data_IF_723823341375
#
_entry.id   IF_723823341375
#
_cell.length_a   1.000
_cell.length_b   1.000
_cell.length_c   1.000
_cell.angle_alpha   90.00
_cell.angle_beta   90.00
_cell.angle_gamma   90.00
#
_symmetry.space_group_name_H-M   'P 1'
#
loop_
_entity.id
_entity.type
_entity.pdbx_description
1 polymer ?
#
# COMPACT_ATOMS: atom_id res chain seq x y z
N UNK A 1 7.60 3.82 -1.64
CA UNK A 1 6.80 5.63 -1.30
C UNK A 1 6.90 5.64 -0.18
N UNK A 2 7.23 6.49 0.57
CA UNK A 2 6.77 6.88 2.12
C UNK A 2 5.40 7.15 1.71
N UNK A 3 4.48 7.03 3.10
CA UNK A 3 3.10 7.28 2.75
C UNK A 3 2.89 8.83 2.22
N UNK A 4 1.92 8.91 1.45
CA UNK A 4 1.68 10.07 0.81
C UNK A 4 0.41 9.79 -0.40
N UNK A 5 -0.06 10.88 -1.14
CA UNK A 5 -0.97 10.91 -1.85
C UNK A 5 -0.12 10.04 -3.33
N UNK A 6 0.76 10.29 -3.25
CA UNK A 6 1.73 9.17 -4.61
C UNK A 6 2.01 7.97 -4.27
N UNK A 7 1.53 7.54 -3.00
CA UNK A 7 1.71 6.15 -2.50
C UNK A 7 0.65 5.50 -2.86
N UNK A 8 -0.92 6.20 -2.57
CA UNK A 8 -2.34 5.39 -3.04
C UNK A 8 -2.66 5.73 -4.57
N UNK A 9 -2.18 6.80 -4.97
CA UNK A 9 -1.94 6.63 -6.35
C UNK A 9 -0.95 5.57 -7.21
N UNK A 10 -0.14 5.26 -7.03
CA UNK A 10 0.50 4.64 -6.96
C UNK A 10 0.37 3.03 -7.05
N UNK A 11 -0.50 2.65 -5.71
CA UNK A 11 -0.84 1.12 -5.58
C UNK A 11 -2.06 1.07 -6.47
N UNK A 12 -3.07 2.47 -6.63
CA UNK A 12 -4.59 2.05 -7.43
C UNK A 12 -3.82 1.76 -8.88
N UNK A 13 -2.66 2.57 -9.25
CA UNK A 13 -2.05 2.47 -10.21
C UNK A 13 -1.50 1.10 -11.30
N UNK A 14 -1.44 0.30 -10.41
CA UNK A 14 -0.93 -0.95 -10.55
C UNK A 14 -1.97 -1.89 -10.43
N UNK A 15 -2.93 -1.62 -9.39
CA UNK A 15 -4.14 -3.02 -9.36
C UNK A 15 -4.72 -2.44 -10.99
N UNK A 16 -5.26 -1.37 -10.96
CA UNK A 16 -5.74 -1.08 -12.32
C UNK A 16 -5.84 -1.38 -13.36
N UNK A 17 -4.40 -1.49 -13.99
CA UNK A 17 -3.54 -2.19 -14.96
C UNK A 17 -3.25 -3.68 -14.88
N UNK A 18 -3.82 -4.46 -13.58
CA UNK A 18 -3.81 -5.83 -13.49
C UNK A 18 -2.65 -6.19 -13.18
N UNK A 19 -1.88 -5.69 -12.33
CA UNK A 19 -0.30 -5.65 -12.31
C UNK A 19 -0.55 -6.14 -10.50
N UNK A 20 0.84 -6.80 -10.17
CA UNK A 20 0.18 -7.14 -9.02
C UNK A 20 1.44 -6.70 -8.07
N UNK A 21 0.59 -5.97 -7.11
CA UNK A 21 1.38 -4.87 -5.80
C UNK A 21 2.03 -5.63 -5.09
N UNK A 22 3.22 -5.37 -4.81
CA UNK A 22 4.45 -5.56 -3.67
C UNK A 22 4.81 -4.33 -2.99
N UNK A 23 4.18 -4.02 -1.56
CA UNK A 23 5.17 -3.25 -1.03
C UNK A 23 6.19 -3.25 -0.86
N UNK A 24 7.43 -2.11 -1.17
CA UNK A 24 8.89 -2.10 -0.46
C UNK A 24 8.64 -0.79 0.48
N UNK A 25 9.14 -0.96 1.79
CA UNK A 25 9.20 -0.32 2.98
C UNK A 25 10.64 0.84 2.50
N UNK A 26 10.36 1.83 2.49
CA UNK A 26 11.91 2.61 2.12
C UNK A 26 12.82 2.81 3.18
N UNK A 27 12.46 2.18 4.59
CA UNK A 27 13.07 2.28 5.84
C UNK A 27 13.85 0.73 5.71
N UNK A 28 13.50 -0.10 5.03
CA UNK A 28 13.87 -1.49 4.93
C UNK A 28 15.34 -1.37 4.70
N UNK A 29 16.52 -2.43 5.41
CA UNK A 29 17.83 -2.39 4.51
C UNK A 29 17.45 -2.62 3.21
N UNK A 30 18.91 -2.04 2.74
CA UNK A 30 19.01 -2.52 1.07
C UNK A 30 18.88 -3.65 0.44
N UNK A 31 19.69 -4.74 1.18
CA UNK A 31 19.42 -5.96 1.62
C UNK A 31 18.06 -6.73 0.94
N UNK A 32 17.55 -6.34 2.24
CA UNK A 32 16.24 -6.78 2.75
C UNK A 32 14.87 -6.35 1.25
N UNK A 33 15.34 -5.08 0.73
CA UNK A 33 14.61 -4.67 -0.62
C UNK A 33 14.89 -5.57 -1.84
N UNK A 34 16.55 -6.04 -1.59
CA UNK A 34 16.91 -6.31 -2.81
C UNK A 34 16.37 -7.89 -2.60
N UNK A 35 16.39 -8.44 -1.46
CA UNK A 35 15.84 -10.24 -1.44
C UNK A 35 14.51 -10.02 -1.77
N UNK A 36 13.08 -9.07 -1.43
CA UNK A 36 12.24 -9.01 -1.75
C UNK A 36 12.03 -9.08 -3.21
N UNK A 37 12.55 -8.21 -4.12
CA UNK A 37 12.56 -7.66 -5.29
C UNK A 37 12.67 -9.24 -5.89
N UNK A 38 14.29 -9.65 -5.70
CA UNK A 38 14.21 -11.55 -6.22
C UNK A 38 13.26 -12.58 -5.90
N UNK A 39 12.83 -12.61 -5.07
CA UNK A 39 11.89 -13.54 -4.00
C UNK A 39 10.57 -13.50 -5.06
N UNK A 40 10.19 -12.41 -5.09
CA UNK A 40 8.72 -11.49 -6.29
C UNK A 40 9.17 -11.80 -7.39
N UNK A 41 10.11 -12.07 -7.78
CA UNK A 41 10.39 -12.35 -9.35
C UNK A 41 10.38 -10.71 -9.69
N UNK A 42 9.71 -9.68 -9.19
CA UNK A 42 9.49 -8.40 -9.59
C UNK A 42 10.40 -7.33 -10.96
N UNK A 43 8.99 -7.07 -11.83
CA UNK A 43 9.33 -6.91 -12.96
C UNK A 43 9.89 -5.20 -13.28
N UNK A 44 9.08 -4.25 -12.31
CA UNK A 44 9.19 -2.67 -12.17
C UNK A 44 9.09 -2.15 -10.96
N UNK A 45 9.88 -1.20 -10.19
CA UNK A 45 9.25 -0.75 -8.60
C UNK A 45 9.14 0.95 -8.99
N UNK A 46 8.12 0.60 -9.14
CA UNK A 46 7.55 2.12 -8.95
C UNK A 46 7.80 3.31 -7.46
N UNK A 47 8.66 4.48 -8.09
CA UNK A 47 8.66 5.27 -7.00
C UNK A 47 8.62 6.98 -7.24
N UNK A 48 8.53 7.52 -6.28
CA UNK A 48 8.45 9.17 -6.63
C UNK A 48 9.43 10.18 -6.49
N UNK A 49 9.41 10.91 -6.15
CA UNK A 49 10.73 11.96 -6.57
C UNK A 49 11.61 11.38 -5.45
N UNK A 50 11.14 11.97 -4.07
CA UNK A 50 11.33 11.88 -2.72
C UNK A 50 12.21 10.27 -2.92
N UNK A 51 11.96 9.43 -3.25
CA UNK A 51 12.07 7.60 -2.92
C UNK A 51 13.37 7.34 -3.73
N UNK A 52 13.07 8.16 -4.92
CA UNK A 52 14.22 7.77 -5.96
C UNK A 52 16.11 7.52 -5.50
N UNK A 53 16.06 8.80 -4.88
CA UNK A 53 17.45 8.64 -4.72
C UNK A 53 17.86 7.60 -3.52
N UNK A 54 17.02 7.52 -2.71
CA UNK A 54 17.31 6.21 -1.44
C UNK A 54 17.11 4.94 -2.01
N UNK A 55 16.75 4.66 -3.48
CA UNK A 55 16.65 3.43 -3.69
C UNK A 55 17.66 3.20 -4.43
N UNK A 56 18.26 1.65 -3.87
CA UNK A 56 19.50 0.91 -4.55
C UNK A 56 19.25 0.73 -5.55
N UNK A 57 20.47 1.19 -6.76
CA UNK A 57 20.80 0.53 -7.52
C UNK A 57 20.55 -0.57 -7.88
N UNK A 58 19.91 -1.36 -8.48
CA UNK A 58 19.51 -2.58 -9.27
C UNK A 58 19.32 -2.84 -10.25
N UNK A 59 19.27 -3.93 -10.86
CA UNK A 59 19.28 -4.39 -12.29
C UNK A 59 17.77 -4.51 -12.94
N UNK A 60 16.60 -3.67 -11.98
CA UNK A 60 15.13 -3.68 -12.17
C UNK A 60 14.48 -2.28 -12.79
N UNK A 61 13.82 -2.77 -13.64
CA UNK A 61 13.45 -1.13 -14.36
C UNK A 61 12.51 -0.45 -13.22
N UNK A 62 12.88 0.67 -13.07
CA UNK A 62 12.31 1.82 -12.60
C UNK A 62 11.75 2.99 -13.14
N UNK A 63 10.13 2.71 -12.21
CA UNK A 63 9.08 3.76 -12.94
C UNK A 63 8.81 4.84 -11.99
N UNK A 64 9.05 5.78 -12.39
CA UNK A 64 8.97 7.25 -11.88
C UNK A 64 7.23 8.00 -11.69
N UNK A 65 6.85 7.99 -10.68
CA UNK A 65 5.21 8.36 -10.54
C UNK A 65 5.51 9.87 -10.48
N UNK A 66 4.79 10.91 -11.75
CA UNK A 66 4.54 11.59 -11.98
C UNK A 66 3.12 12.34 -12.19
N UNK A 67 2.93 13.43 -12.59
CA UNK A 67 1.70 14.00 -12.71
C UNK A 67 0.90 13.59 -13.90
N UNK A 68 1.95 13.72 -14.99
CA UNK A 68 1.62 13.47 -15.94
C UNK A 68 1.33 12.02 -16.96
N UNK A 69 1.26 11.34 -15.85
CA UNK A 69 1.50 9.65 -15.98
C UNK A 69 -0.27 8.94 -16.57
N UNK A 70 -0.26 8.83 -17.75
CA UNK A 70 -1.64 8.36 -18.41
C UNK A 70 -1.68 7.14 -17.69
N UNK A 71 -2.56 6.18 -17.37
CA UNK A 71 -2.71 4.88 -16.67
C UNK A 71 -3.98 4.32 -17.82
N UNK A 72 -3.53 3.42 -18.58
CA UNK A 72 -4.59 2.93 -19.32
C UNK A 72 -5.31 1.41 -18.62
N UNK A 73 -6.19 1.58 -18.21
CA UNK A 73 -7.08 0.44 -17.14
C UNK A 73 -7.11 -0.77 -18.38
N UNK A 74 -6.85 -1.82 -17.69
CA UNK A 74 -7.40 -3.32 -18.63
C UNK A 74 -8.63 -3.91 -17.53
N UNK A 75 -8.87 -5.17 -18.29
CA UNK A 75 -10.03 -5.94 -17.43
C UNK A 75 -9.15 -6.64 -16.56
N UNK A 76 -9.85 -6.82 -15.41
CA UNK A 76 -8.98 -7.29 -13.94
C UNK A 76 -9.94 -8.70 -14.04
N UNK A 77 -9.51 -9.88 -13.58
CA UNK A 77 -10.02 -10.75 -13.17
C UNK A 77 -9.82 -11.02 -11.71
N UNK A 78 -11.38 -11.25 -11.08
CA UNK A 78 -11.14 -11.69 -9.72
C UNK A 78 -10.13 -12.67 -8.78
N UNK A 79 -9.85 -13.67 -9.35
CA UNK A 79 -8.66 -14.80 -9.79
C UNK A 79 -7.62 -14.45 -10.04
N UNK A 80 -7.09 -13.18 -10.43
CA UNK A 80 -5.57 -12.70 -11.02
C UNK A 80 -4.84 -12.56 -9.54
N UNK A 81 -4.18 -12.73 -9.33
CA UNK A 81 -2.96 -11.96 -8.51
C UNK A 81 -3.00 -10.17 -8.09
N UNK A 82 -3.34 -10.30 -6.83
CA UNK A 82 -3.27 -8.36 -6.45
C UNK A 82 -2.36 -8.02 -6.02
N UNK A 83 -1.97 -8.79 -4.66
CA UNK A 83 -0.86 -7.81 -3.97
C UNK A 83 0.21 -9.47 -3.43
N UNK A 84 1.37 -8.95 -2.92
CA UNK A 84 2.09 -9.88 -2.21
C UNK A 84 2.35 -9.85 -1.08
N UNK A 85 2.47 -9.91 -0.09
CA UNK A 85 3.24 -9.79 1.39
C UNK A 85 4.23 -10.80 1.94
N UNK A 86 4.88 -10.35 2.55
CA UNK A 86 6.25 -10.88 2.99
C UNK A 86 6.18 -10.64 4.10
N UNK A 87 6.02 -12.42 4.76
CA UNK A 87 6.47 -12.16 6.07
C UNK A 87 7.82 -13.66 6.35
N UNK A 88 7.81 -12.75 7.78
CA UNK A 88 9.43 -13.10 8.64
C UNK A 88 9.08 -15.14 8.26
N UNK A 89 10.05 -15.82 8.10
CA UNK A 89 10.04 -17.19 8.16
C UNK A 89 10.33 -17.69 8.97
N UNK A 90 10.43 -19.00 9.84
CA UNK A 90 11.33 -19.46 10.81
C UNK A 90 12.07 -19.49 10.37
N UNK A 91 12.69 -20.36 9.09
CA UNK A 91 14.23 -20.17 8.38
C UNK A 91 14.93 -19.46 8.30
N UNK A 92 14.53 -17.71 8.54
CA UNK A 92 15.27 -16.67 8.52
C UNK A 92 14.95 -16.30 7.00
N UNK A 93 14.14 -17.09 5.74
CA UNK A 93 13.81 -16.79 4.69
C UNK A 93 12.47 -16.21 4.73
N UNK A 94 12.62 -15.10 4.02
CA UNK A 94 10.73 -14.56 3.79
C UNK A 94 10.06 -15.23 3.17
N UNK A 95 8.95 -15.49 3.73
CA UNK A 95 7.59 -16.30 2.69
C UNK A 95 6.96 -15.26 2.05
N UNK A 96 6.52 -15.06 0.54
CA UNK A 96 5.87 -14.95 -0.29
C UNK A 96 4.37 -14.98 -0.31
N UNK A 97 3.56 -14.45 0.00
CA UNK A 97 2.16 -15.05 0.15
C UNK A 97 1.17 -13.77 -1.00
N UNK A 98 0.71 -14.88 -1.73
CA UNK A 98 -0.13 -13.98 -3.41
C UNK A 98 -1.40 -13.82 -2.76
N UNK A 99 -1.84 -12.58 -2.94
CA UNK A 99 -3.19 -12.74 -2.89
C UNK A 99 -3.97 -12.29 -3.78
N UNK A 100 -5.21 -12.54 -4.11
CA UNK A 100 -5.94 -12.14 -5.50
C UNK A 100 -6.78 -11.14 -5.16
N UNK A 101 -7.46 -10.48 -5.86
CA UNK A 101 -8.53 -9.82 -6.48
C UNK A 101 -9.56 -9.72 -5.45
N UNK A 102 -10.12 -10.96 -5.48
CA UNK A 102 -10.76 -11.57 -4.42
C UNK A 102 -10.56 -11.80 -3.51
N UNK A 103 -10.18 -11.94 -2.83
CA UNK A 103 -9.57 -12.38 -1.73
C UNK A 103 -9.31 -10.94 -0.88
N UNK A 104 -8.49 -9.58 -1.75
CA UNK A 104 -9.02 -8.60 -1.15
C UNK A 104 -10.25 -7.96 -1.55
N UNK A 105 -11.19 -8.03 -2.25
CA UNK A 105 -12.39 -7.44 -1.96
C UNK A 105 -13.24 -8.31 -0.94
N UNK A 106 -13.23 -9.53 -0.96
CA UNK A 106 -14.08 -10.42 0.24
C UNK A 106 -13.61 -9.58 1.70
N UNK A 107 -12.02 -9.33 1.72
CA UNK A 107 -11.58 -8.79 3.53
C UNK A 107 -12.03 -7.52 3.02
N UNK A 108 -12.17 -6.36 2.14
CA UNK A 108 -12.54 -5.01 2.76
C UNK A 108 -14.33 -4.92 2.60
N UNK A 109 -15.23 -5.81 1.93
CA UNK A 109 -16.44 -5.93 2.03
C UNK A 109 -16.33 -6.69 3.64
N UNK A 110 -15.73 -7.62 4.17
CA UNK A 110 -16.14 -8.09 5.33
C UNK A 110 -15.96 -7.16 6.46
N UNK A 111 -14.68 -6.22 6.48
CA UNK A 111 -14.36 -5.33 7.19
C UNK A 111 -16.01 -4.52 7.24
N UNK A 112 -15.91 -3.63 6.09
CA UNK A 112 -17.03 -2.82 5.76
C UNK A 112 -18.49 -3.42 6.61
N UNK A 113 -18.86 -4.23 6.10
CA UNK A 113 -20.04 -4.85 6.44
C UNK A 113 -20.31 -5.25 8.07
N UNK A 114 -18.77 -5.39 8.85
CA UNK A 114 -18.32 -5.67 10.31
C UNK A 114 -19.10 -4.36 10.79
N UNK A 115 -18.78 -3.37 10.36
CA UNK A 115 -18.59 -2.14 10.58
C UNK A 115 -19.94 -1.17 10.14
N UNK A 116 -21.02 -1.40 9.51
CA UNK A 116 -21.91 -0.91 8.36
C UNK A 116 -23.10 0.15 9.17
N UNK A 117 -23.02 -0.40 10.88
CA UNK A 117 -23.47 0.36 11.84
C UNK A 117 -22.60 1.98 11.80
N UNK A 118 -21.49 1.97 11.82
CA UNK A 118 -20.49 2.99 11.34
C UNK A 118 -19.99 3.54 10.69
N UNK A 119 -20.12 3.15 9.35
CA UNK A 119 -18.63 3.62 8.21
C UNK A 119 -19.89 4.33 7.74
N UNK A 120 -20.27 5.79 7.14
CA UNK A 120 -20.31 6.68 6.39
C UNK A 120 -19.42 7.40 5.69
N UNK A 121 -20.11 8.24 4.93
CA UNK A 121 -19.32 9.30 3.89
C UNK A 121 -18.87 10.14 4.13
N UNK A 122 -19.39 10.57 5.94
CA UNK A 122 -18.99 11.52 6.48
C UNK A 122 -17.84 11.06 7.81
N UNK A 123 -17.26 9.66 7.81
CA UNK A 123 -15.88 9.04 8.82
C UNK A 123 -14.78 9.77 8.16
N UNK A 124 -13.74 9.58 9.18
CA UNK A 124 -12.18 10.23 8.59
C UNK A 124 -11.47 8.66 8.64
N UNK A 125 -10.88 7.78 8.22
CA UNK A 125 -10.21 6.53 8.56
C UNK A 125 -8.51 7.57 8.40
N UNK A 126 -8.07 7.13 9.79
CA UNK A 126 -6.15 7.26 9.79
C UNK A 126 -5.64 6.17 8.89
N UNK A 127 -4.74 6.80 8.37
CA UNK A 127 -4.19 5.43 7.97
C UNK A 127 -2.67 5.01 8.57
N UNK A 128 -2.84 4.29 9.13
CA UNK A 128 -1.77 4.34 10.46
C UNK A 128 -0.72 3.09 10.16
N UNK A 129 -0.95 1.97 9.81
CA UNK A 129 -0.46 0.77 9.50
C UNK A 129 0.56 1.04 8.68
N UNK A 130 1.98 0.27 8.82
CA UNK A 130 3.27 0.25 7.87
C UNK A 130 2.79 -0.98 6.25
N UNK A 131 2.95 0.00 5.10
CA UNK A 131 3.15 -0.99 3.89
C UNK A 131 3.35 -1.82 4.19
N UNK A 132 3.95 -2.64 4.96
CA UNK A 132 4.50 -4.16 5.06
C UNK A 132 3.41 -5.16 5.52
N UNK A 133 2.46 -4.47 6.23
CA UNK A 133 1.53 -4.93 6.89
C UNK A 133 0.22 -5.24 6.05
N UNK A 134 -0.71 -5.89 6.10
CA UNK A 134 -2.22 -6.05 4.75
C UNK A 134 -3.21 -5.21 5.38
N UNK A 135 -3.00 -4.18 6.69
CA UNK A 135 -3.88 -3.44 7.49
C UNK A 135 -3.96 -2.16 6.77
N UNK A 136 -2.51 -1.88 5.80
CA UNK A 136 -2.82 -0.48 5.49
C UNK A 136 -3.73 -0.70 4.02
N UNK A 137 -3.60 -1.83 3.34
CA UNK A 137 -4.97 -2.11 2.27
C UNK A 137 -6.43 -1.84 3.02
N UNK A 138 -6.00 -2.32 4.11
CA UNK A 138 -7.84 -2.27 4.56
C UNK A 138 -8.25 -0.85 5.15
N UNK A 139 -7.07 -0.05 5.92
CA UNK A 139 -7.25 1.28 6.06
C UNK A 139 -7.49 2.30 4.74
N UNK A 140 -7.01 1.87 3.38
CA UNK A 140 -7.07 2.52 2.75
C UNK A 140 -8.13 2.72 1.73
N UNK A 141 -9.03 1.72 1.64
CA UNK A 141 -9.69 1.17 0.73
C UNK A 141 -11.02 1.43 1.34
N UNK A 142 -11.58 1.42 2.62
CA UNK A 142 -13.10 1.12 3.00
C UNK A 142 -13.23 3.19 2.49
N UNK A 143 -12.63 3.91 3.12
CA UNK A 143 -13.16 5.41 2.56
C UNK A 143 -13.11 5.94 1.17
N UNK A 144 -12.35 5.10 0.24
CA UNK A 144 -12.41 5.50 -0.80
C UNK A 144 -13.08 4.92 -2.06
N UNK A 145 -14.17 3.72 -1.55
CA UNK A 145 -15.21 3.11 -2.00
C UNK A 145 -16.59 3.59 -1.46
N UNK A 146 -16.39 4.02 -0.21
CA UNK A 146 -17.52 4.48 0.68
C UNK A 146 -17.64 5.95 0.21
N UNK A 147 -16.84 7.06 -0.10
CA UNK A 147 -16.67 8.19 -0.77
C UNK A 147 -16.53 8.96 1.39
N UNK A 148 -15.79 8.60 2.13
CA UNK A 148 -15.24 9.01 2.64
C UNK A 148 -13.85 9.54 3.14
N UNK A 149 -13.28 9.72 4.00
CA UNK A 149 -12.10 10.72 3.70
C UNK A 149 -11.14 9.80 4.43
N UNK A 150 -9.81 9.51 3.82
CA UNK A 150 -8.39 8.93 3.83
C UNK A 150 -7.21 9.97 4.67
N UNK A 151 -7.25 9.87 5.96
CA UNK A 151 -6.17 11.06 6.67
C UNK A 151 -4.56 10.00 6.33
N UNK A 152 -4.01 10.62 5.84
CA UNK A 152 -2.35 10.21 5.66
C UNK A 152 -1.73 10.48 6.72
N UNK A 153 -1.14 10.06 7.55
CA UNK A 153 -0.29 10.35 8.76
C UNK A 153 1.18 10.68 7.90
N UNK A 154 1.97 11.72 8.28
CA UNK A 154 2.94 11.77 8.14
C UNK A 154 4.07 10.64 8.19
N UNK A 155 5.29 10.55 7.14
CA UNK A 155 6.18 9.49 7.41
C UNK A 155 6.74 9.16 9.35
N UNK A 156 6.94 8.20 9.68
CA UNK A 156 6.50 8.14 11.17
C UNK A 156 5.95 8.26 12.10
N UNK A 157 5.03 9.20 11.44
CA UNK A 157 3.91 10.06 12.33
C UNK A 157 3.25 9.36 13.73
N UNK A 158 2.90 7.71 12.56
CA UNK A 158 2.57 6.98 13.96
C UNK A 158 3.13 6.42 15.13
N UNK A 159 4.45 6.87 15.40
CA UNK A 159 5.40 6.57 16.07
C UNK A 159 5.47 8.05 16.92
N UNK A 160 5.47 9.02 16.70
CA UNK A 160 5.32 10.52 17.33
C UNK A 160 3.83 10.00 18.33
N UNK A 161 3.71 10.15 19.47
CA UNK A 161 2.48 10.33 19.95
C UNK A 161 2.15 11.62 20.02
N UNK A 162 2.87 12.78 20.38
CA UNK A 162 2.43 14.01 20.59
C UNK A 162 1.79 14.34 18.91
N UNK A 163 2.36 14.42 18.21
CA UNK A 163 1.89 14.50 16.26
C UNK A 163 0.36 13.95 16.47
N UNK A 164 0.51 12.63 16.35
CA UNK A 164 -0.27 11.87 16.17
C UNK A 164 -2.02 11.93 17.21
N UNK A 165 -1.53 12.29 18.61
CA UNK A 165 -2.51 12.82 19.77
C UNK A 165 -2.88 14.02 18.91
N UNK A 166 -2.06 15.17 18.34
CA UNK A 166 -2.94 16.21 17.73
C UNK A 166 -3.63 16.18 16.55
N UNK A 167 -3.00 15.11 15.71
CA UNK A 167 -4.19 14.60 14.30
C UNK A 167 -5.45 14.61 14.46
N UNK A 168 -5.15 13.35 15.75
CA UNK A 168 -6.69 13.06 16.21
C UNK A 168 -7.60 13.65 16.83
N UNK A 169 -7.13 15.27 17.61
CA UNK A 169 -7.92 16.16 18.05
C UNK A 169 -7.95 17.12 16.36
N UNK A 170 -7.78 17.30 15.65
CA UNK A 170 -7.83 18.11 14.78
C UNK A 170 -8.70 17.81 13.94
N UNK A 171 -9.55 16.35 13.60
CA UNK A 171 -10.29 15.53 13.08
C UNK A 171 -11.49 15.40 14.06
N UNK A 172 -12.04 15.86 15.30
CA UNK A 172 -12.91 15.57 15.73
C UNK A 172 -13.97 16.93 15.46
#
# INVERSE_FOLDING_TARGET
MDRSLEMVCGILAILSVGAVYCPLNPEDPPARICSLISETRGRFVLLNGSTRDRFPASAIDILLLTNNNTIASKPVCEMDAAYILCTSGTTGRQKAIVHTNRSLSASIDALIQWDLEVYTSQDQVLQVASCSWAMHLLEMFPPLLLGSTLILLRPGGNLDMIYFTRVLMEQQ
#
